data_IF_664756555171
#
_entry.id   IF_664756555171
#
_cell.length_a   1.000
_cell.length_b   1.000
_cell.length_c   1.000
_cell.angle_alpha   90.00
_cell.angle_beta   90.00
_cell.angle_gamma   90.00
#
_symmetry.space_group_name_H-M   'P 1'
#
loop_
_entity.id
_entity.type
_entity.pdbx_description
1 polymer ?
#
# COMPACT_ATOMS: atom_id res chain seq x y z
N UNK A 1 -13.70 12.35 15.64
CA UNK A 1 -13.23 10.96 14.76
C UNK A 1 -14.38 9.63 15.36
N UNK A 2 -15.08 9.27 14.47
CA UNK A 2 -15.94 8.24 15.16
C UNK A 2 -15.51 6.83 14.96
N UNK A 3 -14.97 6.79 13.92
CA UNK A 3 -14.46 5.62 13.36
C UNK A 3 -12.82 4.77 14.90
N UNK A 4 -12.88 3.46 14.93
CA UNK A 4 -11.73 3.11 15.44
C UNK A 4 -10.98 1.84 15.41
N UNK A 5 -11.76 1.73 13.79
CA UNK A 5 -10.98 0.23 13.11
C UNK A 5 -10.83 0.90 12.14
N UNK A 6 -10.21 0.12 10.94
CA UNK A 6 -9.75 0.39 9.71
C UNK A 6 -11.26 0.08 8.83
N UNK A 7 -11.83 -0.82 9.02
CA UNK A 7 -13.38 -1.83 8.54
C UNK A 7 -14.11 -0.24 9.23
N UNK A 8 -14.45 0.23 10.17
CA UNK A 8 -15.33 1.26 10.09
C UNK A 8 -15.03 2.47 9.30
N UNK A 9 -13.32 3.17 9.54
CA UNK A 9 -12.89 4.60 8.35
C UNK A 9 -13.71 3.89 6.98
N UNK A 10 -13.36 2.63 6.70
CA UNK A 10 -13.68 2.31 4.82
C UNK A 10 -15.09 2.34 4.49
N UNK A 11 -16.06 2.04 5.64
CA UNK A 11 -17.31 2.18 5.56
C UNK A 11 -17.81 3.22 5.55
N UNK A 12 -17.19 4.25 6.71
CA UNK A 12 -17.74 5.39 6.25
C UNK A 12 -17.08 6.35 5.26
N UNK A 13 -16.06 6.63 4.81
CA UNK A 13 -15.31 6.48 3.62
C UNK A 13 -16.05 6.20 2.31
N UNK A 14 -16.45 5.26 2.07
CA UNK A 14 -17.81 4.63 1.00
C UNK A 14 -18.79 5.17 0.98
N UNK A 15 -19.68 5.51 2.05
CA UNK A 15 -20.98 6.21 2.72
C UNK A 15 -20.69 7.47 2.26
N UNK A 16 -19.36 8.13 2.29
CA UNK A 16 -19.25 9.93 2.06
C UNK A 16 -18.71 9.63 0.50
N UNK A 17 -18.26 8.92 -0.08
CA UNK A 17 -17.80 9.24 -1.37
C UNK A 17 -17.70 8.71 -2.39
N UNK A 18 -18.34 7.19 -2.09
CA UNK A 18 -19.19 6.39 -3.32
C UNK A 18 -18.77 6.55 -4.72
N UNK A 19 -18.97 7.21 -5.46
CA UNK A 19 -18.88 7.07 -6.78
C UNK A 19 -17.29 7.56 -7.31
N UNK A 20 -16.92 8.27 -6.25
CA UNK A 20 -15.63 9.55 -5.84
C UNK A 20 -14.35 8.83 -6.27
N UNK A 21 -13.60 9.52 -7.66
CA UNK A 21 -12.13 8.13 -7.99
C UNK A 21 -11.48 8.68 -6.35
N UNK A 22 -11.07 7.52 -5.80
CA UNK A 22 -9.79 6.93 -5.26
C UNK A 22 -8.48 6.70 -5.66
N UNK A 23 -8.32 5.44 -6.57
CA UNK A 23 -6.84 5.13 -7.05
C UNK A 23 -7.32 4.98 -8.65
N UNK A 24 -5.47 5.09 -9.26
CA UNK A 24 -5.62 5.21 -10.68
C UNK A 24 -4.44 3.75 -10.69
N UNK A 25 -4.38 3.00 -11.43
CA UNK A 25 -3.53 2.28 -11.97
C UNK A 25 -3.02 2.37 -13.60
N UNK A 26 -1.83 1.68 -13.55
CA UNK A 26 -1.16 1.80 -14.98
C UNK A 26 -2.26 0.16 -15.35
N UNK A 27 -2.54 0.53 -16.91
CA UNK A 27 -3.72 -0.54 -17.72
C UNK A 27 -2.86 -0.39 -18.94
N UNK A 28 -1.75 -1.09 -19.10
CA UNK A 28 -1.23 -0.82 -20.72
C UNK A 28 -1.13 0.44 -20.57
N UNK A 29 -1.68 1.26 -21.98
CA UNK A 29 -0.79 2.65 -22.23
C UNK A 29 -2.04 4.10 -21.38
N UNK A 30 -2.66 3.42 -20.83
CA UNK A 30 -3.77 4.23 -20.12
C UNK A 30 -3.89 3.90 -18.39
N UNK A 31 -4.17 4.90 -17.67
CA UNK A 31 -4.59 5.02 -16.14
C UNK A 31 -6.13 4.78 -15.80
N UNK A 32 -6.14 3.44 -15.35
CA UNK A 32 -7.95 2.59 -14.83
C UNK A 32 -8.37 3.59 -13.80
N UNK A 33 -9.20 3.87 -13.79
CA UNK A 33 -9.75 4.40 -12.84
C UNK A 33 -10.56 3.86 -11.82
N UNK A 34 -10.30 4.07 -10.44
CA UNK A 34 -11.25 3.02 -9.24
C UNK A 34 -11.60 4.21 -8.49
N UNK A 35 -13.14 3.64 -8.54
CA UNK A 35 -13.92 4.48 -7.20
C UNK A 35 -13.90 3.90 -6.00
N UNK A 36 -14.21 5.19 -5.04
CA UNK A 36 -14.71 3.96 -3.41
C UNK A 36 -15.09 2.46 -3.00
N UNK A 37 -16.82 2.82 -4.13
CA UNK A 37 -17.29 1.48 -4.24
C UNK A 37 -16.63 0.73 -5.46
N UNK A 38 -15.82 0.86 -6.10
CA UNK A 38 -15.19 -0.21 -6.93
C UNK A 38 -13.89 -0.81 -5.94
N UNK A 39 -13.39 -0.25 -5.68
CA UNK A 39 -12.08 -0.83 -4.10
C UNK A 39 -13.24 -1.48 -3.28
N UNK A 40 -13.85 -0.96 -2.20
CA UNK A 40 -14.81 -1.72 -1.66
C UNK A 40 -14.61 -3.45 -2.03
N UNK A 41 -15.78 -3.13 -3.52
CA UNK A 41 -16.47 -4.27 -3.78
C UNK A 41 -14.68 -5.52 -4.13
N UNK A 42 -14.01 -4.80 -4.67
CA UNK A 42 -12.50 -5.90 -4.27
C UNK A 42 -12.20 -6.37 -3.01
N UNK A 43 -11.94 -5.26 -2.07
CA UNK A 43 -11.83 -5.83 -0.62
C UNK A 43 -12.55 -7.03 -0.32
N UNK A 44 -13.83 -6.68 -0.56
CA UNK A 44 -15.05 -8.05 -0.14
C UNK A 44 -15.03 -8.79 -1.02
N UNK A 45 -14.80 -9.28 -2.20
CA UNK A 45 -14.56 -10.14 -2.76
C UNK A 45 -12.84 -10.61 -2.18
N UNK A 46 -12.46 -10.23 -1.55
CA UNK A 46 -11.11 -10.67 -1.55
C UNK A 46 -11.20 -11.19 -0.13
N UNK A 47 -12.14 -11.01 1.00
CA UNK A 47 -12.35 -11.46 1.88
C UNK A 47 -13.30 -11.94 2.50
N UNK A 48 -14.32 -12.11 1.17
CA UNK A 48 -14.93 -13.58 1.33
C UNK A 48 -14.73 -14.74 0.47
N UNK A 49 -13.44 -14.73 -0.21
CA UNK A 49 -12.44 -15.64 -0.77
C UNK A 49 -11.65 -16.32 0.38
N UNK A 50 -10.94 -15.36 1.00
CA UNK A 50 -9.82 -15.89 2.11
C UNK A 50 -11.01 -16.91 3.54
N UNK A 51 -12.13 -15.51 3.89
CA UNK A 51 -13.42 -16.43 4.93
C UNK A 51 -13.17 -18.06 4.05
N UNK A 52 -14.39 -18.27 3.21
CA UNK A 52 -13.92 -19.24 2.60
C UNK A 52 -13.26 -20.24 2.54
N UNK A 53 -12.02 -20.11 2.19
CA UNK A 53 -11.06 -20.49 2.41
C UNK A 53 -10.66 -20.94 4.14
N UNK A 54 -11.31 -20.60 4.92
CA UNK A 54 -11.14 -20.73 6.61
C UNK A 54 -9.97 -19.60 7.43
N UNK A 55 -9.92 -18.84 6.31
CA UNK A 55 -8.70 -17.29 7.12
C UNK A 55 -9.87 -16.78 8.45
N UNK A 56 -9.51 -16.55 9.41
CA UNK A 56 -10.10 -16.48 10.81
C UNK A 56 -9.35 -15.04 11.72
N UNK A 57 -9.62 -14.59 12.64
CA UNK A 57 -9.36 -13.55 13.19
C UNK A 57 -8.02 -14.22 13.69
N UNK A 58 -7.20 -13.16 14.12
CA UNK A 58 -5.59 -13.78 14.54
C UNK A 58 -4.74 -14.67 13.41
N UNK A 59 -5.30 -14.88 12.31
CA UNK A 59 -4.04 -15.74 11.00
C UNK A 59 -3.10 -14.16 10.74
N UNK A 60 -2.20 -15.21 10.28
CA UNK A 60 -1.73 -14.54 9.77
C UNK A 60 -0.97 -14.51 8.77
N UNK A 61 -1.10 -13.77 7.34
CA UNK A 61 -0.84 -13.21 6.08
C UNK A 61 0.81 -12.87 5.67
N UNK A 62 1.17 -13.54 4.82
CA UNK A 62 2.71 -13.17 4.76
C UNK A 62 2.31 -12.00 2.99
N UNK A 63 2.78 -10.78 2.93
CA UNK A 63 3.13 -10.36 1.58
C UNK A 63 4.07 -9.59 0.99
N UNK A 64 4.50 -10.34 -0.07
CA UNK A 64 5.70 -10.18 -0.60
C UNK A 64 5.36 -9.36 -2.38
N UNK A 65 5.45 -8.34 -1.58
CA UNK A 65 4.85 -7.15 -3.10
C UNK A 65 5.70 -5.65 -3.28
N UNK A 66 5.57 -5.59 -4.50
CA UNK A 66 5.31 -4.24 -4.69
C UNK A 66 4.51 -3.10 -4.46
N UNK A 67 4.57 -1.83 -4.06
CA UNK A 67 3.10 -1.09 -3.62
C UNK A 67 1.92 -1.75 -4.91
N UNK A 68 1.02 -1.84 -5.23
CA UNK A 68 0.48 -2.27 -5.54
C UNK A 68 -1.28 -2.29 -5.66
N UNK A 69 -1.94 -1.81 -5.85
CA UNK A 69 -3.34 -1.58 -5.66
C UNK A 69 -4.10 -2.94 -5.27
N UNK A 70 -3.62 -4.37 -6.07
CA UNK A 70 -3.93 -5.49 -5.11
C UNK A 70 -3.53 -5.81 -4.04
N UNK A 71 -2.46 -5.37 -3.52
CA UNK A 71 -2.09 -5.58 -2.32
C UNK A 71 -2.62 -4.59 -1.13
N UNK A 72 -2.55 -3.73 -1.74
CA UNK A 72 -3.35 -2.65 -0.92
C UNK A 72 -5.11 -3.37 -0.31
N UNK A 73 -5.45 -3.46 -1.62
CA UNK A 73 -6.74 -4.09 -1.03
C UNK A 73 -6.59 -5.06 -0.55
N UNK A 74 -5.82 -6.18 -0.64
CA UNK A 74 -5.95 -7.53 0.65
C UNK A 74 -5.26 -7.11 1.67
N UNK A 75 -4.66 -6.30 2.03
CA UNK A 75 -4.28 -5.88 3.27
C UNK A 75 -5.67 -5.60 4.12
N UNK A 76 -6.26 -4.46 3.28
CA UNK A 76 -8.03 -3.91 3.58
C UNK A 76 -8.81 -5.37 3.71
N UNK A 77 -8.50 -6.08 3.21
CA UNK A 77 -9.65 -7.14 3.21
C UNK A 77 -9.27 -7.80 4.11
N UNK A 78 -8.06 -8.15 4.80
CA UNK A 78 -7.19 -8.77 5.93
C UNK A 78 -7.73 -8.54 7.37
N UNK A 79 -7.71 -7.15 7.36
CA UNK A 79 -8.27 -6.38 8.62
C UNK A 79 -9.49 -6.44 8.38
N UNK A 80 -10.17 -6.92 7.57
CA UNK A 80 -11.89 -6.91 7.55
C UNK A 80 -12.30 -8.06 7.87
N UNK A 81 -11.56 -9.12 8.05
CA UNK A 81 -11.37 -10.59 8.78
C UNK A 81 -10.52 -10.46 10.37
N UNK A 82 -9.67 -9.60 10.48
CA UNK A 82 -9.33 -9.38 12.29
C UNK A 82 -7.83 -10.08 11.92
N UNK A 83 -7.22 -10.57 10.51
CA UNK A 83 -6.47 -10.95 10.44
C UNK A 83 -5.12 -10.39 10.54
N UNK A 84 -4.09 -10.31 10.56
CA UNK A 84 -2.44 -10.15 10.58
C UNK A 84 -1.70 -9.70 9.45
N UNK A 85 -1.51 -8.81 8.77
CA UNK A 85 -0.26 -8.87 8.17
C UNK A 85 0.77 -8.84 8.15
N UNK A 86 1.55 -9.69 7.42
CA UNK A 86 2.89 -9.66 7.46
C UNK A 86 3.60 -9.09 6.10
N UNK A 87 4.54 -7.33 6.05
CA UNK A 87 4.93 -7.03 4.63
C UNK A 87 6.11 -8.01 4.25
N UNK A 88 6.63 -8.12 3.62
CA UNK A 88 8.14 -8.18 3.08
C UNK A 88 8.21 -7.33 2.14
N UNK A 89 9.48 -6.90 1.66
CA UNK A 89 9.72 -6.37 0.32
C UNK A 89 9.67 -7.31 -0.89
N UNK A 90 9.37 -7.00 -2.18
CA UNK A 90 9.53 -7.82 -3.07
C UNK A 90 10.90 -8.54 -3.47
N UNK A 91 11.72 -7.74 -2.80
CA UNK A 91 13.73 -8.29 -3.05
C UNK A 91 13.99 -9.02 -1.75
N UNK A 92 12.39 -9.61 -1.16
CA UNK A 92 13.12 -10.44 0.15
C UNK A 92 13.28 -11.55 -0.53
N UNK A 93 14.77 -12.29 0.20
CA UNK A 93 15.48 -13.60 0.37
C UNK A 93 14.24 -15.06 0.74
N UNK A 94 14.24 -15.37 -0.60
CA UNK A 94 13.57 -17.29 0.18
C UNK A 94 14.12 -17.71 1.50
N UNK A 95 15.42 -17.52 2.38
CA UNK A 95 15.54 -17.57 3.34
C UNK A 95 14.73 -16.96 4.34
N UNK A 96 14.71 -15.77 4.40
CA UNK A 96 14.37 -14.88 5.43
C UNK A 96 12.83 -15.03 5.24
N UNK A 97 11.65 -15.66 4.27
CA UNK A 97 10.83 -15.72 4.27
C UNK A 97 10.26 -16.74 4.93
N UNK A 98 11.10 -17.94 4.89
CA UNK A 98 10.87 -19.03 5.80
C UNK A 98 11.23 -19.00 7.25
N UNK A 99 12.78 -18.10 7.56
CA UNK A 99 12.52 -18.06 8.73
C UNK A 99 11.40 -17.56 9.53
N UNK A 100 11.02 -16.23 8.50
CA UNK A 100 9.48 -15.44 9.02
C UNK A 100 8.39 -16.46 9.23
N UNK A 101 8.52 -17.18 8.25
CA UNK A 101 6.95 -17.92 8.39
C UNK A 101 7.10 -19.12 9.74
N UNK A 102 7.78 -19.79 9.78
CA UNK A 102 8.19 -20.43 10.75
C UNK A 102 7.88 -19.96 11.78
N UNK A 103 8.34 -18.62 12.03
CA UNK A 103 8.20 -18.21 13.00
C UNK A 103 6.53 -17.50 13.50
N UNK A 104 6.06 -17.08 12.68
CA UNK A 104 4.40 -16.51 12.51
C UNK A 104 3.87 -17.19 12.31
N UNK A 105 4.06 -18.58 11.39
CA UNK A 105 2.98 -19.42 11.07
C UNK A 105 1.90 -18.99 10.53
N UNK A 106 2.24 -18.52 8.77
CA UNK A 106 1.12 -17.95 7.38
C UNK A 106 0.01 -18.67 7.50
N UNK A 107 -1.22 -18.16 7.52
CA UNK A 107 -2.31 -19.31 7.02
C UNK A 107 -2.30 -19.20 5.12
N UNK A 108 -1.81 -17.65 4.81
CA UNK A 108 -1.07 -17.48 3.27
C UNK A 108 -0.34 -16.99 3.06
N UNK A 109 0.19 -16.85 1.92
CA UNK A 109 1.25 -16.19 1.58
C UNK A 109 0.50 -15.20 0.22
N UNK A 110 0.96 -14.06 -0.21
CA UNK A 110 0.72 -13.82 -1.55
C UNK A 110 1.99 -13.25 -2.14
N UNK A 111 2.87 -13.48 -3.47
CA UNK A 111 3.62 -13.24 -3.93
C UNK A 111 3.07 -12.52 -5.55
N UNK A 112 4.49 -11.88 -5.93
CA UNK A 112 4.30 -10.92 -6.86
C UNK A 112 5.30 -11.32 -8.09
N UNK A 113 6.79 -12.11 -7.39
CA UNK A 113 7.35 -12.23 -8.32
C UNK A 113 7.56 -13.37 -8.81
N UNK A 114 7.72 -14.09 -10.22
CA UNK A 114 7.64 -15.72 -10.65
C UNK A 114 8.75 -15.93 -10.16
N UNK A 115 10.22 -15.72 -10.26
CA UNK A 115 11.77 -16.63 -9.41
C UNK A 115 11.16 -16.59 -8.05
N UNK A 116 10.93 -15.87 -7.39
CA UNK A 116 10.12 -16.48 -5.88
C UNK A 116 8.95 -16.95 -5.54
N UNK A 117 8.46 -17.34 -6.37
CA UNK A 117 7.13 -18.16 -6.23
C UNK A 117 7.14 -19.62 -6.80
N UNK A 118 8.86 -19.80 -7.76
CA UNK A 118 9.59 -21.08 -8.35
C UNK A 118 10.50 -22.00 -6.98
N UNK A 119 11.15 -20.72 -5.95
CA UNK A 119 11.62 -20.81 -5.02
C UNK A 119 10.92 -21.28 -3.94
N UNK A 120 9.91 -20.86 -3.46
CA UNK A 120 9.31 -21.09 -2.60
C UNK A 120 8.48 -21.98 -2.43
N UNK A 121 8.04 -22.73 -3.95
CA UNK A 121 6.95 -23.70 -4.39
C UNK A 121 8.33 -24.85 -4.17
N UNK A 122 9.99 -24.93 -4.64
CA UNK A 122 10.61 -26.06 -4.55
C UNK A 122 11.31 -26.15 -3.07
N UNK A 123 10.84 -25.16 -2.25
CA UNK A 123 11.03 -25.48 -0.94
C UNK A 123 9.90 -25.22 0.11
N UNK A 124 8.48 -25.77 -0.45
CA UNK A 124 7.51 -25.97 0.57
C UNK A 124 7.67 -26.46 1.78
N UNK A 125 8.13 -27.83 2.01
CA UNK A 125 7.91 -28.36 2.84
C UNK A 125 8.52 -28.16 3.99
N UNK A 126 9.54 -26.64 3.90
CA UNK A 126 9.85 -25.71 4.58
C UNK A 126 8.54 -24.56 5.30
N UNK A 127 7.61 -24.74 4.85
CA UNK A 127 6.83 -23.81 4.81
C UNK A 127 5.55 -24.33 5.15
N UNK A 128 5.17 -24.96 6.05
CA UNK A 128 4.35 -25.88 6.09
C UNK A 128 2.68 -25.80 6.73
N UNK A 129 3.08 -24.41 7.01
CA UNK A 129 1.82 -23.73 8.15
C UNK A 129 0.69 -23.17 7.05
N UNK A 130 1.21 -22.68 5.65
CA UNK A 130 0.66 -21.80 4.70
C UNK A 130 -0.03 -22.87 3.81
N UNK A 131 -1.18 -22.39 4.41
CA UNK A 131 -2.38 -23.97 3.19
C UNK A 131 -2.29 -23.37 1.40
N UNK A 132 -2.24 -21.98 1.54
CA UNK A 132 -2.38 -21.79 -0.34
C UNK A 132 -1.42 -20.63 -0.32
N UNK A 133 -0.90 -20.15 -1.27
CA UNK A 133 -0.05 -19.17 -1.68
C UNK A 133 -0.68 -18.77 -3.32
N UNK A 134 -0.95 -17.38 -2.96
CA UNK A 134 -1.93 -16.38 -3.65
C UNK A 134 -0.70 -15.22 -4.83
N UNK A 135 -0.92 -15.87 -5.93
CA UNK A 135 0.04 -14.62 -6.81
C UNK A 135 -0.51 -13.79 -7.54
N UNK A 136 -0.08 -12.75 -7.49
CA UNK A 136 -1.03 -11.22 -8.07
C UNK A 136 -0.75 -11.49 -9.61
N UNK A 137 -0.27 -11.83 -9.53
CA UNK A 137 0.26 -12.09 -12.00
C UNK A 137 -1.00 -13.70 -12.31
N UNK A 138 -0.59 -13.87 -12.96
CA UNK A 138 -0.97 -14.92 -13.74
C UNK A 138 0.70 -15.76 -13.69
N UNK A 139 0.84 -17.03 -12.68
CA UNK A 139 1.45 -17.99 -12.77
C UNK A 139 1.73 -18.68 -13.66
N UNK A 140 2.84 -19.31 -14.36
CA UNK A 140 3.27 -20.03 -15.08
C UNK A 140 3.80 -21.38 -14.45
N UNK A 141 3.69 -21.68 -13.47
CA UNK A 141 4.57 -22.71 -12.55
C UNK A 141 2.65 -22.95 -12.38
N UNK A 142 2.38 -24.29 -12.59
CA UNK A 142 1.06 -25.17 -11.75
C UNK A 142 1.58 -26.09 -10.77
N UNK A 143 0.95 -25.94 -9.26
CA UNK A 143 1.04 -26.22 -8.12
C UNK A 143 -0.37 -26.28 -7.44
N UNK A 144 -0.86 -26.99 -6.93
CA UNK A 144 -2.14 -27.02 -5.89
C UNK A 144 -2.32 -26.08 -5.18
N UNK A 145 -1.01 -25.67 -4.74
CA UNK A 145 -1.12 -24.84 -3.97
C UNK A 145 -1.39 -23.17 -4.15
N UNK A 146 -0.85 -23.14 -5.63
CA UNK A 146 -0.91 -21.89 -6.25
C UNK A 146 -2.27 -21.43 -6.50
N UNK A 147 -2.86 -20.27 -6.14
CA UNK A 147 -4.06 -19.44 -6.61
C UNK A 147 -3.53 -18.11 -7.36
N UNK A 148 -3.69 -18.09 -8.66
CA UNK A 148 -3.78 -16.49 -9.06
C UNK A 148 -4.94 -15.58 -8.77
N UNK A 149 -4.56 -14.37 -8.86
CA UNK A 149 -4.99 -13.52 -7.81
C UNK A 149 -6.70 -13.20 -8.66
N UNK A 150 -6.74 -12.99 -9.90
CA UNK A 150 -7.47 -13.08 -11.05
C UNK A 150 -8.85 -14.40 -10.11
N UNK A 151 -8.57 -15.69 -9.80
CA UNK A 151 -9.05 -16.78 -9.45
C UNK A 151 -10.16 -15.98 -7.98
N UNK A 152 -9.32 -15.65 -7.23
CA UNK A 152 -9.52 -15.34 -5.95
C UNK A 152 -10.70 -14.01 -5.70
N UNK A 153 -10.39 -12.68 -7.12
CA UNK A 153 -11.66 -11.70 -7.10
C UNK A 153 -12.54 -12.49 -8.03
N UNK A 154 -12.46 -13.26 -8.23
CA UNK A 154 -13.95 -14.18 -9.04
C UNK A 154 -14.42 -15.06 -8.98
N UNK A 155 -14.11 -15.90 -7.57
CA UNK A 155 -14.26 -16.86 -6.63
C UNK A 155 -15.15 -16.06 -5.14
N UNK A 156 -14.27 -14.76 -4.71
CA UNK A 156 -14.59 -14.22 -3.87
C UNK A 156 -16.42 -13.64 -4.40
N UNK A 157 -16.55 -12.90 -5.62
CA UNK A 157 -17.36 -12.15 -5.94
C UNK A 157 -18.65 -13.36 -6.19
N UNK A 158 -18.22 -14.64 -6.81
CA UNK A 158 -19.61 -15.69 -6.85
C UNK A 158 -20.16 -16.08 -5.17
N UNK A 159 -18.66 -16.17 -3.39
CA UNK A 159 -19.12 -16.15 -2.74
C UNK A 159 -20.10 -15.26 -1.73
N UNK A 160 -19.09 -13.84 -2.41
CA UNK A 160 -20.23 -12.76 -1.70
C UNK A 160 -21.51 -12.07 -1.10
N UNK A 161 -22.01 -12.81 -1.78
CA UNK A 161 -23.54 -12.75 -1.60
C UNK A 161 -24.20 -13.72 -0.29
N UNK A 162 -23.69 -14.76 -0.29
CA UNK A 162 -23.82 -15.89 0.58
C UNK A 162 -23.18 -15.36 1.64
N UNK A 163 -21.67 -14.79 1.94
CA UNK A 163 -20.99 -14.39 3.20
C UNK A 163 -21.15 -13.29 3.64
N UNK A 164 -22.23 -12.40 2.75
CA UNK A 164 -22.27 -11.06 3.28
C UNK A 164 -22.45 -10.85 4.73
N UNK A 165 -23.46 -11.72 5.10
CA UNK A 165 -23.85 -11.19 6.64
C UNK A 165 -22.94 -11.57 7.66
N UNK A 166 -22.22 -13.22 7.34
CA UNK A 166 -21.01 -13.11 7.77
C UNK A 166 -19.85 -12.07 7.90
N UNK A 167 -19.84 -11.63 6.88
CA UNK A 167 -18.72 -11.01 6.47
C UNK A 167 -18.52 -9.81 7.92
N UNK A 168 -20.07 -9.14 7.47
CA UNK A 168 -20.56 -7.94 7.82
C UNK A 168 -20.77 -8.03 9.57
N UNK A 169 -20.80 -8.78 9.83
CA UNK A 169 -20.97 -9.27 11.64
C UNK A 169 -18.99 -9.56 12.36
N UNK A 170 -18.56 -10.28 11.19
CA UNK A 170 -17.18 -10.25 11.24
C UNK A 170 -16.40 -8.81 11.48
N UNK A 171 -16.72 -7.89 10.57
CA UNK A 171 -15.95 -6.70 10.28
C UNK A 171 -16.54 -5.96 11.59
N UNK A 172 -17.63 -5.96 11.96
CA UNK A 172 -18.11 -4.57 12.82
C UNK A 172 -18.06 -5.42 14.29
N UNK A 173 -17.04 -6.88 14.64
CA UNK A 173 -16.76 -7.53 15.77
C UNK A 173 -15.18 -7.01 15.97
N UNK A 174 -14.63 -6.47 15.21
CA UNK A 174 -13.28 -5.99 15.35
C UNK A 174 -12.93 -4.80 16.16
N UNK A 175 -12.26 -4.78 17.21
CA UNK A 175 -11.94 -3.77 17.86
C UNK A 175 -10.58 -3.02 17.38
N UNK A 176 -10.16 -1.99 18.53
CA UNK A 176 -8.96 -1.32 17.86
C UNK A 176 -7.98 -2.05 18.74
N UNK A 177 -7.56 -2.50 19.66
CA UNK A 177 -6.58 -3.67 20.27
C UNK A 177 -6.47 -5.04 19.14
N UNK A 178 -6.87 -5.41 17.67
CA UNK A 178 -6.99 -6.18 17.33
C UNK A 178 -5.71 -6.12 16.43
N UNK A 179 -4.32 -6.62 16.41
CA UNK A 179 -3.05 -6.63 15.67
C UNK A 179 -3.49 -6.23 13.92
N UNK A 180 -3.15 -5.24 13.48
CA UNK A 180 -3.51 -5.14 12.23
C UNK A 180 -2.19 -5.69 11.03
N UNK A 181 -0.86 -5.12 11.56
CA UNK A 181 0.56 -5.61 10.97
C UNK A 181 1.21 -5.93 12.12
N UNK A 182 2.39 -6.79 11.71
CA UNK A 182 3.90 -7.14 12.46
C UNK A 182 4.44 -6.70 11.47
N UNK A 183 5.97 -5.77 11.66
CA UNK A 183 6.69 -5.06 11.13
C UNK A 183 8.21 -6.54 11.64
N UNK A 184 8.71 -6.73 10.71
CA UNK A 184 10.38 -7.47 10.97
C UNK A 184 11.10 -6.07 10.59
N UNK A 185 11.79 -6.12 11.41
CA UNK A 185 12.72 -5.11 11.54
C UNK A 185 14.55 -6.30 11.24
N UNK A 186 15.31 -5.37 10.88
CA UNK A 186 16.84 -6.25 10.42
C UNK A 186 17.54 -6.77 11.40
N UNK A 187 17.26 -6.55 12.65
CA UNK A 187 17.64 -7.28 13.71
C UNK A 187 16.74 -8.46 14.22
N UNK A 188 15.92 -8.89 13.45
CA UNK A 188 15.15 -10.01 14.16
C UNK A 188 13.64 -9.60 14.72
N UNK A 189 13.82 -8.40 15.46
CA UNK A 189 12.58 -7.97 16.52
C UNK A 189 11.29 -7.88 15.34
N UNK A 190 9.92 -8.01 15.87
CA UNK A 190 8.73 -7.97 15.39
C UNK A 190 7.87 -6.42 16.04
N UNK A 191 7.76 -6.00 15.65
CA UNK A 191 6.82 -4.99 16.25
C UNK A 191 5.24 -4.94 15.61
N UNK A 192 4.85 -5.33 16.34
CA UNK A 192 2.91 -5.45 16.25
C UNK A 192 2.42 -4.08 16.13
N UNK A 193 1.47 -3.83 15.70
CA UNK A 193 0.76 -2.54 15.19
C UNK A 193 -0.55 -2.68 15.46
N UNK A 194 -1.66 -2.13 16.12
CA UNK A 194 -2.91 -2.44 16.25
C UNK A 194 -3.76 -1.63 15.59
N UNK A 195 -5.01 -1.81 15.05
CA UNK A 195 -5.96 -1.06 14.16
C UNK A 195 -6.16 0.26 14.68
N UNK A 196 -6.03 0.43 16.05
CA UNK A 196 -6.18 1.93 16.83
C UNK A 196 -5.21 2.63 16.90
N UNK A 197 -3.87 1.76 16.95
CA UNK A 197 -2.68 2.58 16.30
C UNK A 197 -2.89 3.38 15.28
N UNK A 198 -2.64 2.47 13.94
CA UNK A 198 -2.71 3.27 12.78
C UNK A 198 -4.24 4.29 12.62
N UNK A 199 -5.18 3.86 13.15
CA UNK A 199 -6.15 5.31 12.95
C UNK A 199 -5.87 6.43 13.82
N UNK A 200 -4.98 6.47 15.16
CA UNK A 200 -4.75 7.19 15.90
C UNK A 200 -3.00 8.20 14.96
N UNK A 201 -2.04 7.29 14.66
CA UNK A 201 -1.54 8.22 13.85
C UNK A 201 -1.87 8.70 12.50
N UNK A 202 -3.10 8.27 11.35
CA UNK A 202 -3.12 8.77 10.74
C UNK A 202 -4.59 10.26 10.99
N UNK A 203 -4.95 9.86 12.70
CA UNK A 203 -5.53 11.41 12.69
C UNK A 203 -4.29 12.61 13.24
N UNK A 204 -3.50 12.17 13.64
CA UNK A 204 -2.22 13.12 14.01
C UNK A 204 -1.19 13.64 12.94
N UNK A 205 -1.68 12.89 12.13
CA UNK A 205 -0.77 12.79 10.53
C UNK A 205 -1.98 14.01 9.64
N UNK A 206 -3.02 13.55 9.69
CA UNK A 206 -4.02 14.48 9.17
C UNK A 206 -4.19 15.89 9.76
N UNK A 207 -4.17 16.11 11.33
CA UNK A 207 -4.19 17.48 12.18
C UNK A 207 -3.32 18.19 11.30
N UNK A 208 -1.78 17.49 11.23
CA UNK A 208 -0.84 18.56 10.61
C UNK A 208 -0.76 18.72 9.10
N UNK A 209 -1.64 17.90 8.22
CA UNK A 209 -1.75 18.09 6.88
C UNK A 209 -3.32 18.93 6.49
N UNK A 210 -3.69 19.62 7.15
CA UNK A 210 -5.35 20.31 7.44
C UNK A 210 -5.42 21.35 6.10
N UNK A 211 -4.28 21.43 5.45
CA UNK A 211 -4.27 22.06 4.13
C UNK A 211 -4.27 20.57 2.67
N UNK A 212 -4.53 19.60 2.95
CA UNK A 212 -4.57 18.94 2.17
C UNK A 212 -5.99 18.39 1.91
N UNK A 213 -6.74 18.57 0.64
CA UNK A 213 -8.15 17.76 0.33
C UNK A 213 -8.78 17.15 -0.10
N UNK A 214 -9.59 16.77 -0.81
CA UNK A 214 -10.32 15.43 -1.51
C UNK A 214 -9.88 15.79 -2.70
N UNK A 215 -9.42 17.21 -3.21
CA UNK A 215 -9.44 17.40 -4.47
C UNK A 215 -8.04 17.33 -4.52
N UNK A 216 -6.64 16.74 -3.84
CA UNK A 216 -5.14 16.66 -4.19
C UNK A 216 -5.41 15.09 -4.50
N UNK A 217 -4.38 14.78 -5.25
CA UNK A 217 -3.91 14.05 -5.78
C UNK A 217 -2.29 13.21 -5.36
N UNK A 218 -2.06 12.48 -5.07
CA UNK A 218 -0.70 12.20 -4.90
C UNK A 218 -0.29 10.70 -6.28
N UNK A 219 1.22 10.96 -5.84
CA UNK A 219 1.52 9.63 -7.08
C UNK A 219 2.80 8.70 -6.17
N UNK A 220 2.50 7.73 -6.09
CA UNK A 220 3.53 6.95 -5.82
C UNK A 220 3.90 5.45 -6.26
N UNK A 221 5.13 5.21 -6.27
CA UNK A 221 5.69 3.73 -6.93
C UNK A 221 6.82 3.02 -5.80
N UNK A 222 6.73 3.39 -4.89
CA UNK A 222 7.04 3.14 -3.46
C UNK A 222 7.06 1.24 -2.94
N UNK A 223 7.73 0.90 -2.59
CA UNK A 223 7.90 -0.56 -2.06
C UNK A 223 6.72 -0.37 -1.35
N UNK A 224 5.76 -2.04 -1.00
CA UNK A 224 5.04 -2.09 0.04
C UNK A 224 5.17 -2.47 1.36
N UNK A 225 6.57 -2.99 1.74
CA UNK A 225 6.68 -3.18 2.52
C UNK A 225 7.29 -2.16 3.85
N UNK A 226 7.71 -1.02 3.51
CA UNK A 226 8.15 0.02 4.33
C UNK A 226 6.96 0.52 5.33
N UNK A 227 6.93 0.83 6.36
CA UNK A 227 6.62 1.41 7.27
C UNK A 227 5.47 2.72 6.85
N UNK A 228 6.87 3.79 5.51
CA UNK A 228 6.24 5.13 5.21
C UNK A 228 5.42 4.25 4.28
N UNK A 229 5.28 3.13 3.21
CA UNK A 229 4.84 3.22 2.29
C UNK A 229 3.04 3.16 2.48
N UNK A 230 3.38 1.95 3.66
CA UNK A 230 2.35 2.03 4.12
C UNK A 230 1.11 2.49 5.21
N UNK A 231 1.92 3.74 5.85
CA UNK A 231 1.15 4.89 6.33
C UNK A 231 1.17 6.16 4.98
N UNK A 232 1.28 6.14 4.41
CA UNK A 232 0.87 6.97 2.75
C UNK A 232 -0.24 6.27 2.45
N UNK A 233 -0.48 4.94 2.35
CA UNK A 233 -1.73 4.50 1.02
C UNK A 233 -2.79 4.20 2.30
N UNK A 234 -2.71 4.35 3.81
CA UNK A 234 -3.62 4.56 4.76
C UNK A 234 -3.84 5.82 5.12
N UNK A 235 -3.10 6.82 4.39
CA UNK A 235 -3.24 8.04 4.81
C UNK A 235 -4.53 9.06 4.03
N UNK A 236 -4.03 7.71 2.86
CA UNK A 236 -4.68 8.25 1.50
C UNK A 236 -5.95 7.93 1.53
N UNK A 237 -6.13 6.94 2.64
CA UNK A 237 -8.13 6.29 2.55
C UNK A 237 -8.17 6.95 3.51
N UNK A 238 -7.51 7.40 4.51
CA UNK A 238 -7.92 8.38 5.50
C UNK A 238 -8.55 9.59 5.10
N UNK A 239 -7.56 10.80 4.53
CA UNK A 239 -8.05 11.56 3.69
C UNK A 239 -8.85 11.85 2.95
N UNK A 240 -9.43 10.88 2.29
CA UNK A 240 -9.71 10.56 1.18
C UNK A 240 -9.46 11.41 -0.07
N UNK A 241 -8.22 11.52 -0.13
CA UNK A 241 -7.48 11.90 -1.32
C UNK A 241 -7.67 11.14 -1.97
N UNK A 242 -6.78 11.10 -3.42
CA UNK A 242 -6.43 10.42 -4.62
C UNK A 242 -5.44 9.94 -4.82
N UNK A 243 -5.51 8.52 -5.61
CA UNK A 243 -3.82 8.23 -5.43
C UNK A 243 -3.81 7.78 -7.08
N UNK A 244 -2.67 8.16 -7.68
CA UNK A 244 -1.58 7.30 -8.54
C UNK A 244 -0.67 5.98 -8.40
N UNK A 245 -1.15 4.96 -8.51
CA UNK A 245 -0.22 3.59 -7.30
C UNK A 245 0.50 3.07 -9.35
N UNK A 246 1.89 3.54 -9.34
CA UNK A 246 3.08 3.28 -10.39
C UNK A 246 3.18 1.65 -9.57
N UNK A 247 3.42 0.72 -11.06
CA UNK A 247 4.39 -0.39 -10.73
C UNK A 247 5.55 -0.15 -10.10
N UNK A 248 6.52 0.57 -10.94
CA UNK A 248 7.77 0.30 -10.83
C UNK A 248 8.22 1.99 -11.01
N UNK A 249 9.34 3.05 -10.96
CA UNK A 249 10.36 3.73 -10.57
C UNK A 249 10.68 4.01 -12.55
N UNK A 250 10.65 2.72 -12.89
CA UNK A 250 11.30 3.12 -14.52
C UNK A 250 10.58 4.14 -15.56
N UNK A 251 9.12 4.23 -15.38
CA UNK A 251 8.45 5.15 -16.17
C UNK A 251 7.92 6.03 -14.98
N UNK A 252 8.65 6.82 -14.20
CA UNK A 252 8.30 7.30 -13.14
C UNK A 252 7.90 9.15 -14.15
N UNK A 253 9.14 9.78 -14.73
CA UNK A 253 8.56 10.92 -15.30
C UNK A 253 7.90 10.97 -16.46
N UNK A 254 7.86 9.64 -16.94
CA UNK A 254 6.71 9.76 -18.16
C UNK A 254 5.06 9.76 -17.11
N UNK A 255 5.15 9.17 -16.19
CA UNK A 255 3.83 8.62 -15.73
C UNK A 255 3.37 9.87 -14.30
N UNK A 256 4.10 10.74 -13.78
CA UNK A 256 4.47 11.90 -13.41
C UNK A 256 3.80 12.73 -14.07
N UNK A 257 4.13 13.15 -15.75
CA UNK A 257 3.40 14.10 -16.31
C UNK A 257 2.23 13.55 -17.12
N UNK A 258 1.49 12.47 -16.91
CA UNK A 258 0.27 12.30 -17.37
C UNK A 258 -0.66 12.32 -16.01
N UNK A 259 0.29 12.24 -14.71
CA UNK A 259 -1.10 12.08 -13.55
C UNK A 259 -0.91 13.12 -13.04
N UNK A 260 0.12 14.07 -13.68
CA UNK A 260 0.31 15.83 -12.99
C UNK A 260 -0.47 15.91 -11.63
N UNK A 261 0.16 15.01 -10.65
CA UNK A 261 -0.40 15.13 -9.00
C UNK A 261 0.01 16.31 -8.57
N UNK A 262 -0.41 17.06 -7.34
CA UNK A 262 -0.23 17.61 -6.35
C UNK A 262 0.74 17.63 -5.16
N UNK A 263 0.37 16.29 -5.20
CA UNK A 263 1.59 15.84 -3.69
C UNK A 263 2.46 14.56 -4.29
N UNK A 264 3.59 14.47 -3.49
CA UNK A 264 4.47 13.61 -4.38
C UNK A 264 5.09 12.96 -2.94
N UNK A 265 4.97 11.73 -2.93
CA UNK A 265 5.91 10.59 -2.13
C UNK A 265 7.03 10.28 -2.30
N UNK A 266 8.25 10.65 -1.65
CA UNK A 266 8.90 10.09 -1.84
C UNK A 266 10.12 10.43 -1.32
N UNK A 267 11.30 9.22 -1.18
CA UNK A 267 12.50 9.34 -0.24
C UNK A 267 13.36 10.33 -0.47
N UNK A 268 13.78 11.02 0.51
CA UNK A 268 15.06 11.72 0.58
C UNK A 268 15.99 11.49 -0.30
N UNK A 269 16.45 10.27 -1.00
CA UNK A 269 17.73 10.07 -1.58
C UNK A 269 16.63 10.17 -3.41
N UNK A 270 15.49 9.34 -3.21
CA UNK A 270 14.67 10.17 -4.59
C UNK A 270 14.30 11.34 -4.91
N UNK A 271 14.35 12.17 -3.82
CA UNK A 271 14.47 13.75 -3.94
C UNK A 271 15.69 14.37 -4.78
N UNK A 272 17.09 13.42 -4.48
CA UNK A 272 17.93 13.92 -4.43
C UNK A 272 18.22 13.62 -6.06
N UNK A 273 17.68 12.82 -6.53
CA UNK A 273 17.99 11.79 -7.72
C UNK A 273 17.21 12.98 -9.22
N UNK A 274 16.20 13.47 -8.03
CA UNK A 274 14.80 14.06 -9.24
C UNK A 274 16.03 15.34 -8.98
N UNK A 275 16.37 16.08 -7.73
CA UNK A 275 17.34 17.31 -8.19
C UNK A 275 18.03 17.73 -9.12
N UNK A 276 19.13 16.31 -9.16
CA UNK A 276 20.32 15.98 -9.90
C UNK A 276 19.56 16.06 -11.51
N UNK A 277 18.85 15.73 -11.58
CA UNK A 277 18.23 15.19 -12.90
C UNK A 277 18.09 16.65 -13.92
N UNK A 278 17.23 17.25 -12.55
CA UNK A 278 16.65 18.85 -13.22
C UNK A 278 18.02 19.51 -13.39
N UNK A 279 18.72 19.58 -12.24
CA UNK A 279 19.63 20.52 -12.41
C UNK A 279 21.16 20.13 -13.57
N UNK A 280 20.92 18.94 -14.00
CA UNK A 280 21.80 18.66 -15.31
C UNK A 280 21.11 18.81 -16.59
N UNK A 281 19.94 19.12 -16.68
CA UNK A 281 19.00 19.06 -17.86
C UNK A 281 18.66 21.08 -18.08
N UNK A 282 19.03 21.78 -17.47
CA UNK A 282 18.63 23.14 -17.57
C UNK A 282 18.11 23.71 -18.87
N UNK A 283 19.11 23.30 -19.83
CA UNK A 283 18.83 23.85 -21.19
C UNK A 283 18.23 25.81 -21.32
N UNK A 284 19.09 26.96 -20.24
CA UNK A 284 18.73 27.92 -20.21
C UNK A 284 17.54 28.28 -19.14
N UNK A 285 16.63 27.77 -18.67
CA UNK A 285 15.79 28.19 -17.53
C UNK A 285 16.35 27.34 -16.38
N UNK A 286 15.92 28.29 -14.96
CA UNK A 286 15.69 28.50 -14.13
C UNK A 286 15.22 27.37 -13.28
N UNK A 287 16.54 26.15 -12.18
CA UNK A 287 16.60 25.11 -11.65
C UNK A 287 14.65 24.77 -11.53
N UNK A 288 14.12 25.89 -10.69
CA UNK A 288 12.61 25.85 -10.24
C UNK A 288 11.94 25.97 -11.29
N UNK A 289 11.82 26.28 -12.64
CA UNK A 289 10.73 26.14 -13.63
C UNK A 289 11.32 24.66 -14.16
N UNK A 290 12.41 23.93 -14.16
CA UNK A 290 12.94 22.81 -14.57
C UNK A 290 12.24 21.81 -13.87
N UNK A 291 12.48 22.13 -12.36
CA UNK A 291 11.51 20.92 -11.83
C UNK A 291 10.35 21.25 -11.64
N UNK A 292 9.14 22.13 -11.76
CA UNK A 292 7.84 22.20 -11.79
C UNK A 292 7.94 21.39 -13.08
N UNK A 293 8.71 21.88 -14.32
CA UNK A 293 8.19 20.95 -15.39
C UNK A 293 8.41 19.29 -15.57
N UNK A 294 9.30 18.93 -14.73
CA UNK A 294 9.73 17.58 -14.79
C UNK A 294 8.73 17.28 -13.80
N UNK A 295 8.03 17.57 -13.04
CA UNK A 295 7.43 16.91 -11.82
C UNK A 295 5.72 17.52 -12.23
N UNK A 296 5.35 17.83 -14.18
CA UNK A 296 3.54 17.79 -14.31
C UNK A 296 3.33 19.28 -13.39
N UNK A 297 4.18 20.19 -12.94
CA UNK A 297 3.65 21.53 -13.10
C UNK A 297 2.83 21.79 -11.92
N UNK A 298 2.02 20.91 -11.37
CA UNK A 298 0.77 20.97 -10.36
C UNK A 298 1.42 20.57 -8.77
N UNK A 299 2.48 20.31 -8.71
CA UNK A 299 3.07 19.68 -7.12
C UNK A 299 2.99 20.97 -6.58
N UNK A 300 2.13 20.36 -4.69
CA UNK A 300 2.28 21.77 -4.06
C UNK A 300 3.05 21.22 -3.08
N UNK A 301 3.00 19.70 -2.62
CA UNK A 301 3.42 19.09 -1.35
C UNK A 301 4.29 18.12 -1.63
N UNK A 302 5.29 17.57 -0.69
CA UNK A 302 6.18 16.67 -1.08
C UNK A 302 6.27 15.96 0.51
N UNK A 303 5.85 14.86 0.67
CA UNK A 303 6.24 13.96 2.04
C UNK A 303 7.37 12.90 1.82
N UNK A 304 8.19 13.03 2.65
CA UNK A 304 9.40 12.37 2.86
C UNK A 304 10.05 11.25 3.63
N UNK A 305 10.34 9.96 3.68
CA UNK A 305 10.65 9.32 4.97
C UNK A 305 11.70 10.25 5.84
N UNK A 306 12.68 11.26 5.37
CA UNK A 306 13.72 12.01 5.88
C UNK A 306 14.28 13.47 5.51
N UNK A 307 14.74 13.92 6.19
CA UNK A 307 14.94 15.50 5.64
C UNK A 307 16.04 15.10 4.29
N UNK A 308 16.04 16.05 3.12
CA UNK A 308 16.59 16.11 2.06
C UNK A 308 18.11 16.77 2.42
N UNK A 309 18.70 16.82 1.69
CA UNK A 309 20.14 17.93 1.98
C UNK A 309 19.41 19.35 1.38
N UNK A 310 20.58 20.11 1.81
CA UNK A 310 19.86 21.52 2.33
C UNK A 310 19.49 22.20 0.34
N UNK A 311 20.31 21.80 -0.30
CA UNK A 311 20.09 22.29 -1.35
C UNK A 311 18.95 22.04 -2.29
N UNK A 312 18.22 20.53 -1.69
CA UNK A 312 17.68 19.83 -2.63
C UNK A 312 15.94 20.63 -2.18
N UNK A 313 16.14 20.56 -0.80
CA UNK A 313 14.98 21.41 0.22
C UNK A 313 14.43 22.65 -0.38
N UNK A 314 16.10 23.63 -0.46
CA UNK A 314 16.10 24.76 -1.45
C UNK A 314 15.23 25.33 -2.54
N UNK A 315 15.64 24.11 -3.50
CA UNK A 315 15.06 24.36 -4.59
C UNK A 315 13.18 24.39 -5.15
N UNK A 316 13.27 22.95 -4.13
CA UNK A 316 11.50 22.86 -3.66
C UNK A 316 10.86 23.96 -2.96
N UNK A 317 11.14 24.82 -2.27
CA UNK A 317 10.93 25.36 -1.78
C UNK A 317 10.63 26.90 -2.54
N UNK A 318 12.14 26.78 -2.97
CA UNK A 318 11.66 28.30 -4.34
C UNK A 318 10.97 27.75 -5.69
N UNK A 319 10.88 26.43 -5.97
CA UNK A 319 9.93 26.40 -6.37
C UNK A 319 8.12 26.69 -6.08
N UNK A 320 7.82 26.80 -4.73
CA UNK A 320 6.72 26.35 -4.31
C UNK A 320 6.13 25.58 -4.12
N UNK A 321 6.69 24.36 -3.73
CA UNK A 321 6.35 23.17 -2.92
C UNK A 321 7.03 23.09 -1.70
N UNK A 322 6.14 22.87 -0.94
CA UNK A 322 6.28 22.57 0.36
C UNK A 322 6.59 21.07 1.23
N UNK A 323 7.67 20.91 1.93
CA UNK A 323 7.73 19.60 2.63
C UNK A 323 6.79 19.30 3.90
N UNK A 324 6.34 18.58 3.71
CA UNK A 324 5.42 18.15 4.65
C UNK A 324 6.44 16.95 5.76
N UNK A 325 6.54 17.07 6.74
CA UNK A 325 7.20 15.84 7.73
C UNK A 325 6.03 15.23 8.33
N UNK A 326 6.26 14.03 8.33
CA UNK A 326 5.23 12.94 8.66
C UNK A 326 5.85 12.70 10.24
N UNK A 327 4.88 13.12 11.63
CA UNK A 327 5.17 13.31 12.73
C UNK A 327 5.19 11.24 12.77
N UNK A 328 6.03 10.81 13.80
CA UNK A 328 5.96 10.24 14.32
C UNK A 328 6.25 8.94 13.67
N UNK A 329 7.18 8.63 12.03
CA UNK A 329 7.38 7.52 11.45
C UNK A 329 8.32 6.67 12.05
N UNK A 330 8.64 7.07 13.39
CA UNK A 330 10.13 6.60 14.47
C UNK A 330 9.18 5.55 15.43
N UNK A 331 7.69 5.45 15.20
CA UNK A 331 6.78 4.87 16.23
C UNK A 331 6.13 3.54 15.14
N UNK A 332 6.44 3.52 14.11
CA UNK A 332 6.55 2.86 12.60
C UNK A 332 8.32 1.88 12.44
N UNK A 333 9.12 2.49 12.92
CA UNK A 333 10.25 1.99 12.57
C UNK A 333 11.18 2.12 13.86
N UNK A 334 10.52 2.29 15.05
CA UNK A 334 11.42 1.96 16.45
C UNK A 334 10.31 0.88 16.88
#
# INVERSE_FOLDING_TARGET
>A
MSESTIPELIASKVKEHGTRLLFQRRDGWSWKQITWLDFDREVKNIASFLMDMGFKPGDNALIVSSNNLDSIATEIAIYHLGGVVVPLPQEEGLDNIIETANELKFKVIFLEKETLLEEVVEREGQISDAEKIIFFSDARLKHERIINFKLVLKSGLMKRKKLHDELTSLSESITPEHIAIIFKAPDGQSKEITQGDILRILSEASDTFSQIGIEDQSFSYMTSASPFSKLINYLTLFMGTRAAVAESRKDFYYDILEVMPTILYETSDGLEAIYDKSMSSLNGTSGEKKLRSDLGARIKYVFTDSKPKKEVENLFLRAGVSFLEVPELNEFSD
#
